data_IF_729098753127
#
_entry.id   IF_729098753127
#
_cell.length_a   1.000
_cell.length_b   1.000
_cell.length_c   1.000
_cell.angle_alpha   90.00
_cell.angle_beta   90.00
_cell.angle_gamma   90.00
#
_symmetry.space_group_name_H-M   'P 1'
#
loop_
_entity.id
_entity.type
_entity.pdbx_description
1 polymer ?
#
# COMPACT_ATOMS: atom_id res chain seq x y z
N UNK A 1 -2.96 7.26 -15.89
CA UNK A 1 -3.57 7.52 -14.71
C UNK A 1 -4.65 6.23 -14.67
N UNK A 2 -4.69 5.38 -14.10
CA UNK A 2 -6.06 4.20 -13.58
C UNK A 2 -6.85 5.30 -12.77
N UNK A 3 -7.69 5.94 -13.07
CA UNK A 3 -8.62 7.02 -12.29
C UNK A 3 -10.03 5.35 -11.79
N UNK A 4 -10.04 5.90 -10.36
CA UNK A 4 -11.01 5.07 -9.53
C UNK A 4 -11.86 4.61 -10.01
N UNK A 5 -13.03 5.70 -10.98
CA UNK A 5 -14.14 5.37 -11.45
C UNK A 5 -14.51 4.67 -12.73
N UNK A 6 -12.81 4.18 -13.28
CA UNK A 6 -12.90 3.28 -13.79
C UNK A 6 -12.63 1.98 -13.73
N UNK A 7 -12.27 1.28 -12.90
CA UNK A 7 -11.99 0.09 -12.12
C UNK A 7 -13.26 0.01 -11.77
N UNK A 8 -14.06 0.83 -10.67
CA UNK A 8 -15.11 0.70 -10.22
C UNK A 8 -16.69 -0.04 -11.53
N UNK A 9 -16.62 0.76 -12.78
CA UNK A 9 -17.07 0.68 -13.85
C UNK A 9 -16.47 -0.99 -14.41
N UNK A 10 -15.61 -1.11 -14.39
CA UNK A 10 -15.09 -2.67 -14.36
C UNK A 10 -15.29 -3.26 -13.26
N UNK A 11 -16.29 -3.25 -12.42
CA UNK A 11 -17.13 -4.58 -11.53
C UNK A 11 -15.51 -4.41 -10.33
N UNK A 12 -14.41 -3.76 -10.69
CA UNK A 12 -13.62 -4.05 -9.07
C UNK A 12 -14.35 -3.29 -7.93
N UNK A 13 -13.69 -4.05 -6.84
CA UNK A 13 -14.41 -3.88 -5.34
C UNK A 13 -12.95 -3.11 -4.95
N UNK A 14 -13.58 -1.71 -3.96
CA UNK A 14 -12.58 -1.22 -3.23
C UNK A 14 -12.10 -2.06 -1.32
N UNK A 15 -11.21 -2.48 -1.47
CA UNK A 15 -11.14 -3.43 -0.51
C UNK A 15 -10.35 -2.54 0.50
N UNK A 16 -9.28 -1.59 0.36
CA UNK A 16 -8.73 -0.86 0.94
C UNK A 16 -8.02 0.72 0.62
N UNK A 17 -8.55 1.47 1.42
CA UNK A 17 -7.87 2.97 1.48
C UNK A 17 -7.42 3.37 2.78
N UNK A 18 -6.17 4.02 2.21
CA UNK A 18 -5.42 4.02 3.80
C UNK A 18 -5.79 5.69 4.14
N UNK A 19 -6.31 6.81 3.55
CA UNK A 19 -7.02 7.59 3.99
C UNK A 19 -7.88 7.31 4.76
N UNK A 20 -9.04 6.57 4.59
CA UNK A 20 -10.03 6.12 5.43
C UNK A 20 -9.32 5.79 6.44
N UNK A 21 -8.63 4.04 6.34
CA UNK A 21 -8.05 3.48 7.34
C UNK A 21 -7.39 4.33 8.68
N UNK A 22 -6.49 5.20 7.86
CA UNK A 22 -5.63 6.47 8.89
C UNK A 22 -6.77 7.31 9.66
N UNK A 23 -7.48 7.73 9.01
CA UNK A 23 -8.47 8.39 10.08
C UNK A 23 -9.39 7.82 10.80
N UNK A 24 -9.79 6.13 11.00
CA UNK A 24 -10.25 5.26 11.52
C UNK A 24 -9.42 4.87 12.36
N UNK A 25 -8.43 4.44 12.51
CA UNK A 25 -7.59 3.44 12.93
C UNK A 25 -6.18 3.67 13.20
N UNK A 26 -5.57 4.90 12.39
CA UNK A 26 -4.02 5.14 12.00
C UNK A 26 -3.53 5.79 12.95
N UNK A 27 -4.66 6.28 14.65
CA UNK A 27 -3.48 7.05 15.13
C UNK A 27 -2.45 6.12 16.24
N UNK A 28 -2.28 5.45 16.09
CA UNK A 28 -0.77 4.68 16.87
C UNK A 28 0.33 4.30 15.87
N UNK A 29 0.10 4.27 14.50
CA UNK A 29 1.00 4.30 13.04
C UNK A 29 1.55 5.69 12.99
N UNK A 30 0.43 6.26 12.74
CA UNK A 30 0.50 7.71 12.73
C UNK A 30 1.79 8.53 13.98
N UNK A 31 1.45 8.50 15.18
CA UNK A 31 2.43 8.81 16.26
C UNK A 31 3.73 8.51 16.14
N UNK A 32 3.46 7.08 15.79
CA UNK A 32 4.81 6.32 15.83
C UNK A 32 5.57 6.71 14.57
N UNK A 33 4.87 6.70 13.51
CA UNK A 33 5.77 7.34 12.40
C UNK A 33 6.66 9.03 12.75
N UNK A 34 5.13 9.44 13.15
CA UNK A 34 5.97 11.32 13.11
C UNK A 34 7.18 11.27 14.54
N UNK A 35 7.12 10.39 15.24
CA UNK A 35 8.09 10.50 16.49
C UNK A 35 9.03 10.41 15.47
N UNK A 36 9.43 8.93 14.84
CA UNK A 36 10.30 8.53 14.18
C UNK A 36 11.35 9.32 12.91
N UNK A 37 10.07 10.09 12.47
CA UNK A 37 10.50 10.97 10.52
C UNK A 37 11.19 12.23 11.84
N UNK A 38 10.66 12.66 12.99
CA UNK A 38 11.27 14.14 13.67
C UNK A 38 12.45 13.45 14.32
N UNK A 39 12.72 12.49 14.99
CA UNK A 39 14.08 11.78 15.41
C UNK A 39 15.78 12.38 14.59
N UNK A 40 15.86 13.31 14.91
CA UNK A 40 17.13 13.50 13.92
C UNK A 40 18.42 12.54 14.45
N UNK A 41 18.12 11.75 15.39
CA UNK A 41 19.62 11.08 16.06
C UNK A 41 19.23 9.78 15.88
N UNK A 42 18.38 9.08 14.47
CA UNK A 42 18.21 8.01 13.82
C UNK A 42 17.90 8.05 12.33
N UNK A 43 18.54 7.41 11.66
CA UNK A 43 18.15 7.07 10.07
C UNK A 43 16.77 6.52 9.74
N UNK A 44 15.87 5.84 10.53
CA UNK A 44 14.91 5.13 10.76
C UNK A 44 13.43 6.09 10.71
N UNK A 45 12.63 5.53 9.66
CA UNK A 45 11.10 6.69 9.76
C UNK A 45 11.58 7.62 8.51
N UNK A 46 10.85 8.22 7.91
CA UNK A 46 9.92 8.59 6.50
C UNK A 46 11.07 10.00 6.91
N UNK A 47 11.03 11.12 5.41
CA UNK A 47 12.33 11.83 5.38
C UNK A 47 11.27 13.17 6.48
N UNK A 48 9.75 13.63 6.70
CA UNK A 48 9.04 14.34 6.02
C UNK A 48 9.32 15.46 5.35
N UNK A 49 9.72 15.30 4.30
CA UNK A 49 9.83 16.60 3.44
C UNK A 49 8.58 16.50 2.28
N UNK A 50 8.16 16.00 2.32
CA UNK A 50 6.60 16.13 2.29
C UNK A 50 5.58 16.57 3.16
N UNK A 51 5.78 16.90 4.27
CA UNK A 51 4.82 16.68 5.55
C UNK A 51 4.83 15.05 6.50
N UNK A 52 4.25 15.07 7.31
CA UNK A 52 3.73 14.22 8.32
C UNK A 52 3.04 12.93 7.63
N UNK A 53 3.53 11.70 7.66
CA UNK A 53 2.42 10.92 7.31
C UNK A 53 1.07 10.29 7.83
N UNK A 54 0.06 10.87 6.40
CA UNK A 54 -1.40 10.96 7.20
C UNK A 54 -2.06 12.07 7.58
N UNK A 55 -1.75 13.18 7.67
CA UNK A 55 -1.55 14.35 8.31
C UNK A 55 -1.99 15.40 6.73
N UNK A 56 -3.04 16.16 6.94
CA UNK A 56 -3.64 16.73 5.91
C UNK A 56 -2.60 17.74 4.39
N UNK A 57 -1.57 18.08 5.20
CA UNK A 57 -0.26 18.49 4.44
C UNK A 57 0.09 17.35 3.62
N UNK A 58 0.23 16.32 4.37
CA UNK A 58 1.12 15.21 3.30
C UNK A 58 -0.03 14.33 2.26
N UNK A 59 -1.31 14.20 2.50
CA UNK A 59 -2.20 14.00 1.76
C UNK A 59 -2.23 14.91 0.52
N UNK A 60 -2.25 16.18 1.32
CA UNK A 60 -2.45 17.44 -0.32
C UNK A 60 -0.94 17.20 -0.84
N UNK A 61 -0.03 16.67 -0.11
CA UNK A 61 1.35 16.44 -1.67
C UNK A 61 0.88 15.29 -2.37
N UNK A 62 0.50 14.42 -1.64
CA UNK A 62 -0.16 13.07 -2.47
C UNK A 62 -0.76 13.52 -3.49
N UNK A 63 -1.96 14.56 -3.30
CA UNK A 63 -2.71 14.90 -3.95
C UNK A 63 -3.06 15.42 -5.58
N UNK A 64 -1.90 16.51 -5.32
CA UNK A 64 -1.08 17.56 -6.16
C UNK A 64 0.30 16.65 -6.48
N UNK A 65 0.45 15.34 -6.39
CA UNK A 65 1.46 14.66 -7.00
C UNK A 65 3.04 15.34 -6.92
N UNK A 66 2.64 15.77 -6.11
CA UNK A 66 4.32 16.05 -5.65
C UNK A 66 4.96 14.60 -4.88
N UNK A 67 4.10 13.71 -4.53
CA UNK A 67 4.63 12.20 -4.09
C UNK A 67 4.40 11.30 -4.84
N UNK A 68 5.55 10.54 -5.59
CA UNK A 68 5.64 9.91 -6.72
C UNK A 68 4.54 8.57 -6.63
N UNK A 69 3.41 8.31 -7.66
CA UNK A 69 2.77 7.03 -7.20
C UNK A 69 2.75 6.08 -8.25
N UNK A 70 2.90 4.84 -7.59
CA UNK A 70 3.03 3.67 -8.49
C UNK A 70 1.93 2.93 -8.39
N UNK A 71 1.40 2.45 -9.72
CA UNK A 71 0.49 1.30 -10.25
C UNK A 71 1.05 -0.54 -10.45
N UNK A 72 0.81 -1.16 -9.38
CA UNK A 72 0.53 -2.49 -9.79
C UNK A 72 -0.97 -3.30 -10.43
N UNK A 73 -1.09 -3.91 -11.35
CA UNK A 73 -2.18 -4.74 -11.83
C UNK A 73 -1.72 -5.86 -12.27
N UNK A 74 -2.67 -7.06 -11.35
CA UNK A 74 -1.80 -8.24 -11.88
C UNK A 74 -2.93 -9.40 -11.57
N UNK A 75 -2.79 -10.62 -11.28
CA UNK A 75 -3.41 -11.61 -10.16
C UNK A 75 -2.68 -12.15 -9.63
N UNK A 76 -3.92 -12.59 -8.79
CA UNK A 76 -3.50 -12.93 -7.28
C UNK A 76 -3.10 -14.61 -7.71
N UNK A 77 -1.71 -15.26 -7.40
CA UNK A 77 -1.02 -16.07 -7.75
C UNK A 77 -1.06 -17.34 -6.67
N UNK A 78 -0.92 -16.74 -5.20
CA UNK A 78 -0.22 -17.84 -4.32
C UNK A 78 -0.80 -16.30 -3.14
N UNK A 79 -1.85 -17.54 -1.98
CA UNK A 79 -2.12 -17.24 -0.65
C UNK A 79 -1.10 -17.91 0.18
N UNK A 80 -0.03 -17.27 1.24
CA UNK A 80 0.25 -17.43 2.20
C UNK A 80 0.59 -17.19 3.24
N UNK A 81 0.52 -17.65 4.33
CA UNK A 81 0.69 -17.27 6.03
C UNK A 81 1.77 -16.27 5.98
N UNK A 82 1.82 -15.30 6.21
CA UNK A 82 3.25 -14.43 6.32
C UNK A 82 4.08 -15.03 7.65
N UNK A 83 4.95 -14.94 7.22
CA UNK A 83 6.27 -16.06 7.95
C UNK A 83 6.37 -15.68 9.31
N UNK A 84 6.30 -16.88 10.42
CA UNK A 84 6.42 -16.66 11.89
C UNK A 84 6.70 -15.73 12.66
N UNK A 85 7.61 -14.77 12.19
CA UNK A 85 8.19 -12.93 12.98
C UNK A 85 7.38 -12.08 12.05
N UNK A 86 6.39 -12.08 11.37
CA UNK A 86 5.56 -10.90 10.82
C UNK A 86 4.14 -11.50 10.98
N UNK A 87 3.20 -10.79 11.99
CA UNK A 87 2.36 -11.37 12.57
C UNK A 87 1.46 -12.40 11.55
N UNK A 88 0.27 -12.79 11.81
CA UNK A 88 -0.34 -14.13 11.51
C UNK A 88 -1.15 -13.12 9.99
N UNK A 89 -1.07 -12.19 9.70
CA UNK A 89 -1.31 -11.53 8.65
C UNK A 89 -1.30 -12.97 7.53
N UNK A 90 -2.32 -12.80 6.52
CA UNK A 90 -1.94 -13.86 5.14
C UNK A 90 -1.49 -12.81 4.41
N UNK A 91 -0.35 -13.18 3.60
CA UNK A 91 0.40 -12.52 2.06
C UNK A 91 -0.63 -12.87 1.28
N UNK A 92 -0.38 -12.46 0.26
CA UNK A 92 -0.25 -13.04 -1.29
C UNK A 92 1.03 -12.64 -2.75
N UNK A 93 0.75 -13.48 -3.17
CA UNK A 93 1.72 -12.88 -3.90
C UNK A 93 0.76 -12.77 -5.19
N UNK A 94 1.23 -11.70 -6.15
CA UNK A 94 0.74 -11.00 -7.41
C UNK A 94 1.84 -11.28 -8.24
N UNK A 95 0.98 -11.66 -9.36
CA UNK A 95 1.55 -12.23 -10.93
C UNK A 95 1.59 -11.02 -11.88
N UNK A 96 2.58 -9.52 -11.57
CA UNK A 96 2.22 -8.26 -12.32
C UNK A 96 2.42 -8.24 -13.86
N UNK A 97 0.98 -7.75 -14.16
CA UNK A 97 0.94 -7.37 -15.65
C UNK A 97 1.94 -6.59 -16.26
N UNK A 98 3.08 -5.22 -15.54
CA UNK A 98 3.87 -4.26 -15.39
C UNK A 98 5.24 -4.56 -15.01
N UNK A 99 5.53 -5.83 -14.58
CA UNK A 99 6.89 -5.96 -14.44
C UNK A 99 7.14 -8.04 -14.46
N UNK A 100 7.99 -8.11 -14.79
CA UNK A 100 8.55 -9.91 -14.47
C UNK A 100 9.02 -10.45 -12.93
N UNK A 101 9.06 -9.09 -11.88
CA UNK A 101 9.06 -9.74 -10.48
C UNK A 101 7.85 -9.76 -10.22
N UNK A 102 7.81 -10.44 -9.10
CA UNK A 102 6.56 -11.26 -7.97
C UNK A 102 6.30 -10.21 -7.30
N UNK A 103 5.27 -9.32 -7.01
CA UNK A 103 5.21 -8.79 -5.70
C UNK A 103 4.14 -9.13 -5.16
N UNK A 104 4.67 -9.36 -3.38
CA UNK A 104 4.28 -9.70 -2.54
C UNK A 104 3.48 -8.40 -1.59
N UNK A 105 2.24 -8.59 -0.87
CA UNK A 105 1.43 -7.47 -0.32
C UNK A 105 0.50 -8.35 0.35
N UNK A 106 0.21 -7.36 1.68
CA UNK A 106 -0.42 -7.93 2.93
C UNK A 106 -1.84 -8.01 2.39
N UNK A 107 -2.44 -9.35 3.10
CA UNK A 107 -4.37 -9.06 3.15
C UNK A 107 -4.53 -7.76 3.90
N UNK A 108 -5.18 -7.10 3.32
CA UNK A 108 -5.46 -5.85 4.60
C UNK A 108 -7.17 -5.59 4.02
N UNK A 109 -7.74 -4.83 4.80
CA UNK A 109 -9.18 -3.67 4.48
C UNK A 109 -9.19 -3.03 5.09
N UNK A 110 -9.89 -2.09 4.99
CA UNK A 110 -10.43 -0.24 5.48
C UNK A 110 -10.59 -0.45 6.67
N UNK A 111 -11.43 -1.81 7.45
CA UNK A 111 -12.03 -1.91 8.03
C UNK A 111 -12.91 -3.44 7.78
N UNK A 112 -13.53 -3.90 9.41
CA UNK A 112 -14.18 -5.19 9.40
C UNK A 112 -14.82 -5.25 8.36
N UNK A 113 -16.04 -4.40 8.10
CA UNK A 113 -17.27 -4.47 7.08
C UNK A 113 -16.78 -5.23 6.16
N UNK A 114 -15.44 -4.18 5.23
CA UNK A 114 -14.95 -4.78 3.95
C UNK A 114 -14.38 -6.17 4.24
N UNK A 115 -14.15 -6.43 5.39
CA UNK A 115 -13.50 -8.04 5.01
C UNK A 115 -14.28 -8.93 5.28
N UNK A 116 -15.63 -8.37 6.19
CA UNK A 116 -16.49 -9.53 6.14
C UNK A 116 -17.23 -9.70 4.73
N UNK A 117 -17.33 -8.46 3.77
CA UNK A 117 -18.14 -9.06 2.81
C UNK A 117 -17.52 -9.21 1.76
N UNK A 118 -15.96 -8.77 1.62
CA UNK A 118 -14.93 -9.18 0.51
C UNK A 118 -13.60 -10.05 1.13
N UNK A 119 -14.01 -11.10 1.75
CA UNK A 119 -12.83 -11.61 2.03
C UNK A 119 -12.42 -12.63 1.00
N UNK A 120 -13.68 -12.76 0.31
CA UNK A 120 -13.32 -13.99 -0.63
C UNK A 120 -12.97 -13.78 -2.07
N UNK A 121 -12.22 -12.40 -1.86
CA UNK A 121 -12.02 -11.83 -2.72
C UNK A 121 -10.37 -12.05 -3.36
N UNK A 122 -9.72 -11.79 -1.75
CA UNK A 122 -8.46 -12.40 -1.83
C UNK A 122 -7.84 -13.88 -2.29
N UNK A 123 -8.84 -14.44 -3.77
CA UNK A 123 -8.45 -15.53 -3.62
C UNK A 123 -7.29 -15.97 -5.47
N UNK A 124 -6.89 -17.17 -5.43
CA UNK A 124 -6.01 -17.40 -6.88
C UNK A 124 -6.97 -17.28 -7.69
N UNK A 125 -6.56 -16.51 -8.83
CA UNK A 125 -6.91 -15.90 -9.99
C UNK A 125 -7.65 -15.05 -10.44
N UNK A 126 -7.87 -14.19 -8.63
CA UNK A 126 -8.76 -12.63 -8.96
C UNK A 126 -7.47 -11.47 -9.50
N UNK A 127 -8.54 -10.89 -10.10
CA UNK A 127 -7.89 -9.53 -10.33
C UNK A 127 -7.15 -8.53 -9.48
N UNK A 128 -6.71 -8.01 -9.18
CA UNK A 128 -5.83 -7.24 -8.44
C UNK A 128 -5.19 -5.75 -9.18
N UNK A 129 -5.57 -4.47 -8.36
CA UNK A 129 -4.41 -3.22 -8.88
C UNK A 129 -4.57 -2.56 -7.06
N UNK A 130 -3.26 -2.56 -7.61
CA UNK A 130 -2.76 -1.76 -5.81
C UNK A 130 -1.61 -0.57 -5.93
N UNK A 131 -2.39 0.48 -5.54
CA UNK A 131 -2.00 2.12 -5.68
C UNK A 131 -0.89 2.32 -4.56
N UNK A 132 0.24 2.45 -4.68
CA UNK A 132 1.21 3.27 -3.81
C UNK A 132 1.97 4.50 -3.98
N UNK A 133 2.02 4.63 -2.72
CA UNK A 133 2.51 6.30 -2.24
C UNK A 133 4.32 5.86 -2.04
N UNK A 134 5.17 6.46 -2.86
CA UNK A 134 6.82 6.00 -2.80
C UNK A 134 7.00 7.68 -2.14
N UNK A 135 6.86 7.44 -0.90
CA UNK A 135 7.64 8.22 -0.19
C UNK A 135 8.85 7.78 0.24
N UNK A 136 9.43 9.05 0.59
CA UNK A 136 11.13 9.10 0.83
C UNK A 136 11.36 8.74 2.37
N UNK A 137 12.45 8.03 2.44
CA UNK A 137 12.91 7.56 3.42
C UNK A 137 14.08 8.67 3.94
N UNK A 138 14.38 8.45 5.33
CA UNK A 138 15.71 9.23 5.69
C UNK A 138 17.03 8.33 5.26
N UNK A 139 16.72 7.17 5.41
CA UNK A 139 18.03 6.05 4.97
C UNK A 139 17.94 6.14 3.31
N UNK A 140 18.82 6.66 2.80
CA UNK A 140 18.72 6.74 1.21
C UNK A 140 18.98 5.69 0.63
N UNK A 141 19.76 4.33 1.36
CA UNK A 141 20.67 3.05 0.75
C UNK A 141 19.27 1.90 0.76
N UNK A 142 18.34 2.31 1.98
CA UNK A 142 17.18 1.15 2.02
C UNK A 142 16.44 0.62 1.02
N UNK A 143 16.88 -0.89 0.60
CA UNK A 143 16.49 -1.16 -0.77
C UNK A 143 14.83 -1.17 -1.06
N UNK A 144 14.47 -1.17 -1.98
CA UNK A 144 12.93 -0.51 -2.26
C UNK A 144 12.57 -1.98 -2.78
N UNK A 145 11.40 -2.39 -2.36
CA UNK A 145 10.84 -4.36 -2.07
C UNK A 145 10.35 -3.82 -3.55
N UNK A 146 10.03 -3.05 -4.66
CA UNK A 146 8.87 -2.71 -5.34
C UNK A 146 9.39 -2.45 -6.36
N UNK A 147 10.30 -1.90 -6.40
CA UNK A 147 11.39 -1.05 -7.56
C UNK A 147 12.50 -1.00 -7.30
N UNK A 148 13.62 -1.89 -7.93
CA UNK A 148 14.87 -2.32 -7.50
C UNK A 148 15.91 -0.98 -7.83
N UNK A 149 15.49 0.18 -8.71
CA UNK A 149 16.14 1.40 -8.60
C UNK A 149 15.79 2.35 -7.90
N UNK A 150 15.07 2.43 -7.05
CA UNK A 150 14.12 3.43 -6.04
C UNK A 150 14.54 3.14 -4.16
N UNK A 151 15.84 3.12 -4.06
CA UNK A 151 16.51 2.95 -2.56
C UNK A 151 16.25 4.22 -2.02
N UNK A 152 15.78 4.42 -0.68
CA UNK A 152 15.57 5.58 -0.37
C UNK A 152 13.95 5.85 0.05
N UNK A 153 12.69 4.94 -0.60
CA UNK A 153 11.84 5.10 -0.96
C UNK A 153 11.23 3.75 -0.45
N UNK A 154 9.98 4.31 0.18
CA UNK A 154 8.82 3.02 0.83
C UNK A 154 8.31 3.21 -0.18
N UNK A 155 7.48 2.17 -0.53
CA UNK A 155 6.26 1.91 -1.05
C UNK A 155 5.00 1.52 -0.10
N UNK A 156 4.47 2.67 0.14
CA UNK A 156 3.25 2.49 1.17
C UNK A 156 1.86 2.22 0.58
N UNK A 157 1.14 1.31 0.42
CA UNK A 157 -0.08 0.88 0.02
C UNK A 157 -1.05 1.93 0.43
N UNK A 158 -1.82 2.62 -0.96
CA UNK A 158 -2.50 3.50 -0.54
C UNK A 158 -4.10 2.93 -0.70
N UNK A 159 -4.38 2.51 -2.05
CA UNK A 159 -5.46 1.56 -2.11
C UNK A 159 -5.22 0.32 -2.74
N UNK A 160 -6.11 -0.74 -2.53
CA UNK A 160 -6.12 -2.37 -3.34
C UNK A 160 -7.89 -2.08 -3.86
N UNK A 161 -7.97 -2.61 -5.20
CA UNK A 161 -9.33 -2.63 -5.87
C UNK A 161 -8.53 -4.11 -6.46
N UNK A 162 -9.93 -5.32 -6.05
CA UNK A 162 -10.06 -6.58 -6.19
C UNK A 162 -11.26 -7.04 -7.02
N UNK A 163 -10.85 -7.34 -8.19
CA UNK A 163 -12.12 -8.28 -8.89
C UNK A 163 -12.12 -9.49 -9.11
N UNK A 164 -13.57 -10.11 -8.94
CA UNK A 164 -13.06 -11.78 -9.28
C UNK A 164 -13.10 -12.06 -10.59
N UNK A 165 -12.34 -13.03 -10.84
CA UNK A 165 -12.50 -14.46 -11.72
C UNK A 165 -13.65 -14.27 -12.68
N UNK A 166 -14.13 -13.81 -14.16
CA UNK A 166 -15.02 -14.27 -14.41
C UNK A 166 -15.09 -16.19 -15.16
#
# INVERSE_FOLDING_TARGET
MIDNCALIDQEYKLIFDLKIWLEKNGEDEMRSTHALTRDNTTSSGLSGVYGLYGTSDWGDNVEKGNIETYIVSGVIVDLSKGNIFVDDNIMITIESDNTEDEIYEGVVFTNENLKREFSHLYSIGNKIVVFYILDELKDKDTWNPLIQNKNGTLPITSKIYIKEKK
#
